data_IF_633236259015
#
_entry.id   IF_633236259015
#
_cell.length_a   1.000
_cell.length_b   1.000
_cell.length_c   1.000
_cell.angle_alpha   90.00
_cell.angle_beta   90.00
_cell.angle_gamma   90.00
#
_symmetry.space_group_name_H-M   'P 1'
#
loop_
_entity.id
_entity.type
_entity.pdbx_description
1 polymer ?
#
# COMPACT_ATOMS: atom_id res chain seq x y z
N UNK A 1 -3.62 10.45 -33.27
CA UNK A 1 -3.56 8.70 -32.94
C UNK A 1 -5.10 8.56 -32.13
N UNK A 2 -5.84 8.98 -31.48
CA UNK A 2 -7.08 8.77 -31.02
C UNK A 2 -7.99 9.01 -31.93
N UNK A 3 -8.29 9.95 -32.29
CA UNK A 3 -9.08 10.49 -33.27
C UNK A 3 -9.43 9.45 -34.52
N UNK A 4 -7.95 9.37 -34.64
CA UNK A 4 -7.78 8.50 -36.35
C UNK A 4 -8.60 6.64 -35.60
N UNK A 5 -8.16 6.54 -34.48
CA UNK A 5 -8.43 5.35 -34.19
C UNK A 5 -9.87 5.16 -33.95
N UNK A 6 -10.80 6.14 -33.17
CA UNK A 6 -12.14 6.54 -33.15
C UNK A 6 -12.86 6.32 -35.22
N UNK A 7 -12.17 7.20 -35.98
CA UNK A 7 -12.77 7.41 -37.25
C UNK A 7 -12.39 6.07 -37.77
N UNK A 8 -11.59 5.16 -37.65
CA UNK A 8 -11.32 4.10 -38.74
C UNK A 8 -12.06 2.88 -37.98
N UNK A 9 -13.20 2.98 -36.70
CA UNK A 9 -13.60 1.60 -36.14
C UNK A 9 -15.21 1.94 -36.37
N UNK A 10 -15.38 1.03 -37.69
CA UNK A 10 -17.23 1.09 -38.10
C UNK A 10 -18.19 0.66 -36.43
N UNK A 11 -17.92 0.46 -35.58
CA UNK A 11 -18.54 -0.12 -34.38
C UNK A 11 -18.56 1.22 -33.56
N UNK A 12 -17.86 2.38 -33.93
CA UNK A 12 -17.60 3.60 -32.80
C UNK A 12 -18.52 4.77 -33.58
N UNK A 13 -19.78 5.37 -32.76
CA UNK A 13 -19.94 6.19 -33.38
C UNK A 13 -19.94 7.64 -32.11
N UNK A 14 -18.46 7.78 -32.49
CA UNK A 14 -18.21 9.09 -31.84
C UNK A 14 -17.84 10.06 -32.65
N UNK A 15 -17.74 11.40 -31.82
CA UNK A 15 -17.49 12.53 -33.48
C UNK A 15 -16.62 13.53 -32.46
N UNK A 16 -15.31 13.69 -32.92
CA UNK A 16 -14.73 14.73 -32.18
C UNK A 16 -14.74 15.81 -32.76
N UNK A 17 -15.38 16.77 -31.44
CA UNK A 17 -15.69 17.98 -31.81
C UNK A 17 -15.03 18.93 -31.36
N UNK A 18 -14.03 18.95 -30.22
CA UNK A 18 -13.20 19.94 -29.74
C UNK A 18 -12.11 18.75 -29.17
N UNK A 19 -10.77 19.87 -29.32
CA UNK A 19 -9.46 19.27 -28.82
C UNK A 19 -9.41 20.37 -27.61
N UNK A 20 -8.91 20.03 -26.21
CA UNK A 20 -8.67 20.70 -25.14
C UNK A 20 -6.84 20.57 -24.32
N UNK A 21 -6.06 21.32 -24.75
CA UNK A 21 -4.88 21.96 -24.27
C UNK A 21 -4.43 22.69 -23.24
N UNK A 22 -3.38 22.78 -22.19
CA UNK A 22 -3.19 23.54 -21.45
C UNK A 22 -2.07 24.45 -22.00
N UNK A 23 -1.19 23.95 -23.63
CA UNK A 23 -0.19 24.98 -24.07
C UNK A 23 -1.46 26.19 -24.45
N UNK A 24 -0.93 27.49 -23.96
CA UNK A 24 -1.98 28.32 -24.75
C UNK A 24 -1.38 29.07 -26.08
N UNK A 25 -0.31 28.08 -27.02
CA UNK A 25 0.01 28.37 -28.06
C UNK A 25 -0.70 27.61 -28.84
N UNK A 26 -1.26 26.80 -28.54
CA UNK A 26 -2.43 25.75 -29.50
C UNK A 26 -3.39 26.60 -29.20
N UNK A 27 -4.03 27.01 -28.58
CA UNK A 27 -5.52 28.06 -28.77
C UNK A 27 -5.63 28.34 -29.50
N UNK A 28 -6.84 28.18 -30.32
CA UNK A 28 -7.73 28.60 -31.72
C UNK A 28 -6.89 27.86 -32.87
N UNK A 29 -5.77 27.03 -32.19
CA UNK A 29 -5.70 25.91 -33.58
C UNK A 29 -6.35 25.08 -34.12
N UNK A 30 -6.05 24.29 -35.42
CA UNK A 30 -6.89 23.14 -35.76
C UNK A 30 -5.97 21.99 -35.95
N UNK A 31 -6.60 20.84 -35.04
CA UNK A 31 -6.19 19.54 -35.88
C UNK A 31 -6.71 18.69 -36.48
N UNK A 32 -6.86 17.85 -37.88
CA UNK A 32 -7.88 17.65 -38.28
C UNK A 32 -10.08 18.66 -38.98
N UNK A 33 -9.19 19.62 -39.19
CA UNK A 33 -10.08 20.48 -39.04
C UNK A 33 -11.11 20.81 -37.62
N UNK A 34 -10.32 20.58 -36.70
CA UNK A 34 -11.28 20.57 -35.41
C UNK A 34 -10.15 21.02 -34.19
N UNK A 35 -11.04 22.57 -33.39
CA UNK A 35 -10.29 22.94 -33.46
C UNK A 35 -9.94 22.92 -31.52
N UNK A 36 -8.87 23.52 -31.30
CA UNK A 36 -8.29 23.41 -30.09
C UNK A 36 -8.46 24.49 -28.72
N UNK A 37 -9.26 24.45 -27.95
CA UNK A 37 -9.05 25.26 -26.70
C UNK A 37 -8.46 25.12 -25.76
N UNK A 38 -8.82 26.21 -24.84
CA UNK A 38 -7.88 25.88 -23.83
C UNK A 38 -8.61 25.19 -22.65
N UNK A 39 -7.91 24.65 -21.67
CA UNK A 39 -8.56 24.11 -20.21
C UNK A 39 -9.40 25.01 -19.51
N UNK A 40 -9.37 26.25 -19.61
CA UNK A 40 -10.10 27.03 -19.01
C UNK A 40 -11.79 27.28 -19.59
N UNK A 41 -11.73 26.70 -20.89
CA UNK A 41 -12.57 27.12 -21.86
C UNK A 41 -13.78 25.73 -21.75
N UNK A 42 -13.46 24.49 -20.96
CA UNK A 42 -14.14 23.06 -20.75
C UNK A 42 -15.15 23.32 -20.48
N UNK A 43 -16.07 23.99 -19.45
CA UNK A 43 -17.03 24.12 -19.47
C UNK A 43 -17.90 24.24 -20.23
N UNK A 44 -17.87 26.13 -20.75
CA UNK A 44 -18.61 26.60 -21.62
C UNK A 44 -18.37 25.34 -22.80
N UNK A 45 -17.34 24.65 -23.14
CA UNK A 45 -17.86 23.84 -24.57
C UNK A 45 -18.79 22.49 -23.86
N UNK A 46 -18.73 22.38 -22.78
CA UNK A 46 -19.63 21.31 -22.36
C UNK A 46 -20.88 21.41 -23.05
N UNK A 47 -21.36 22.62 -22.15
CA UNK A 47 -22.66 23.10 -22.93
C UNK A 47 -23.33 23.30 -23.81
N UNK A 48 -22.04 24.17 -24.58
CA UNK A 48 -22.51 24.31 -26.24
C UNK A 48 -22.46 23.66 -26.67
N UNK A 49 -21.43 22.66 -26.97
CA UNK A 49 -21.19 21.45 -27.82
C UNK A 49 -22.32 20.30 -27.75
N UNK A 50 -22.84 20.36 -26.52
CA UNK A 50 -23.28 19.27 -25.64
C UNK A 50 -22.36 17.61 -25.89
N UNK A 51 -21.34 17.93 -25.16
CA UNK A 51 -20.29 17.02 -24.77
C UNK A 51 -21.00 15.70 -24.17
N UNK A 52 -20.98 14.57 -24.51
CA UNK A 52 -21.44 13.19 -24.19
C UNK A 52 -19.98 12.72 -23.11
N UNK A 53 -18.93 12.55 -24.01
CA UNK A 53 -17.98 12.03 -23.49
C UNK A 53 -16.31 12.66 -23.36
N UNK A 54 -15.85 13.28 -22.95
CA UNK A 54 -14.43 13.50 -22.50
C UNK A 54 -13.29 12.33 -22.81
N UNK A 55 -12.39 11.91 -23.33
CA UNK A 55 -11.23 11.43 -23.67
C UNK A 55 -9.95 12.39 -22.75
N UNK A 56 -9.72 11.84 -22.19
CA UNK A 56 -8.50 11.78 -21.00
C UNK A 56 -7.35 11.38 -22.38
N UNK A 57 -6.39 12.16 -22.92
CA UNK A 57 -4.94 11.47 -23.71
C UNK A 57 -3.67 12.02 -23.35
N UNK A 58 -3.52 12.66 -22.19
CA UNK A 58 -2.39 13.35 -21.54
C UNK A 58 -2.28 12.84 -20.34
N UNK A 59 -1.03 11.97 -20.21
CA UNK A 59 -0.07 11.75 -19.41
C UNK A 59 0.43 12.46 -18.44
N UNK A 60 0.25 13.74 -18.70
CA UNK A 60 1.22 14.90 -17.91
C UNK A 60 0.37 15.78 -16.65
N UNK A 61 -1.29 15.42 -17.18
CA UNK A 61 -1.95 15.96 -16.13
C UNK A 61 -1.26 15.87 -14.36
N UNK A 62 -1.40 16.74 -14.00
CA UNK A 62 -1.10 16.74 -12.13
C UNK A 62 -2.72 16.44 -11.71
N UNK A 63 -2.20 15.11 -11.10
CA UNK A 63 -3.49 14.67 -10.20
C UNK A 63 -4.61 15.39 -9.75
N UNK A 64 -4.17 16.86 -9.18
CA UNK A 64 -5.45 17.74 -9.02
C UNK A 64 -5.85 18.11 -9.93
N UNK A 65 -5.10 18.55 -10.90
CA UNK A 65 -6.22 18.96 -12.57
C UNK A 65 -6.77 18.33 -13.23
N UNK A 66 -6.47 16.77 -12.92
CA UNK A 66 -7.10 15.81 -13.46
C UNK A 66 -8.44 15.46 -12.83
N UNK A 67 -8.39 15.13 -11.19
CA UNK A 67 -9.52 15.59 -10.23
C UNK A 67 -10.27 16.66 -11.00
N UNK A 68 -10.14 18.00 -11.26
CA UNK A 68 -10.75 19.04 -11.35
C UNK A 68 -11.75 18.71 -12.40
N UNK A 69 -10.91 17.93 -13.55
CA UNK A 69 -11.20 18.15 -15.16
C UNK A 69 -12.06 16.95 -14.63
N UNK A 70 -12.25 15.79 -13.90
CA UNK A 70 -13.13 14.93 -13.66
C UNK A 70 -14.20 15.25 -12.92
N UNK A 71 -14.39 15.90 -12.27
CA UNK A 71 -15.45 16.50 -11.25
C UNK A 71 -16.32 17.42 -12.37
N UNK A 72 -15.84 18.03 -12.79
CA UNK A 72 -16.22 19.07 -13.52
C UNK A 72 -17.08 18.28 -14.73
N UNK A 73 -16.53 17.46 -15.30
CA UNK A 73 -17.01 16.42 -16.53
C UNK A 73 -18.11 15.67 -15.79
N UNK A 74 -18.49 15.22 -14.29
CA UNK A 74 -19.61 14.87 -13.64
C UNK A 74 -20.41 15.46 -13.46
N UNK A 75 -20.74 16.67 -13.31
CA UNK A 75 -21.06 17.88 -12.53
C UNK A 75 -22.37 18.19 -14.01
N UNK A 76 -21.98 17.71 -14.82
CA UNK A 76 -22.24 17.72 -16.61
C UNK A 76 -22.71 16.30 -17.13
N UNK A 77 -22.98 15.41 -16.80
CA UNK A 77 -23.44 14.61 -16.83
C UNK A 77 -22.46 13.51 -17.94
N UNK A 78 -21.36 14.03 -18.53
CA UNK A 78 -20.37 13.73 -19.01
C UNK A 78 -19.39 12.71 -18.69
N UNK A 79 -19.15 11.73 -19.79
CA UNK A 79 -18.82 10.61 -19.29
C UNK A 79 -17.45 10.49 -19.97
N UNK A 80 -15.96 10.20 -18.41
CA UNK A 80 -15.08 10.10 -18.52
C UNK A 80 -14.45 9.18 -18.90
N UNK A 81 -13.63 9.11 -20.37
CA UNK A 81 -12.12 8.52 -20.69
C UNK A 81 -11.03 8.41 -20.47
N UNK A 82 -10.45 7.08 -20.25
CA UNK A 82 -8.80 6.74 -20.30
C UNK A 82 -8.36 6.96 -21.37
N UNK A 83 -7.23 7.15 -22.13
CA UNK A 83 -6.65 6.04 -22.79
C UNK A 83 -5.44 5.87 -22.49
N UNK A 84 -4.98 4.19 -22.60
CA UNK A 84 -4.02 3.80 -21.97
C UNK A 84 -2.40 4.53 -22.07
N UNK A 85 -1.23 4.18 -21.17
CA UNK A 85 -0.26 5.37 -21.77
C UNK A 85 0.57 4.23 -23.02
N UNK A 86 1.39 5.29 -23.82
CA UNK A 86 1.76 4.60 -25.07
C UNK A 86 2.88 2.85 -24.62
N UNK A 87 2.88 3.33 -23.97
CA UNK A 87 4.02 1.60 -23.34
C UNK A 87 3.00 0.57 -23.61
N UNK A 88 1.83 0.96 -23.43
CA UNK A 88 0.65 -0.28 -23.53
C UNK A 88 0.07 -0.38 -24.81
N UNK A 89 0.49 0.67 -26.13
CA UNK A 89 -0.35 0.57 -27.30
C UNK A 89 0.84 -0.78 -28.29
N UNK A 90 -0.32 -1.53 -28.70
CA UNK A 90 -0.24 -2.95 -29.22
C UNK A 90 0.36 -2.21 -31.08
N UNK A 91 1.59 -2.19 -31.53
CA UNK A 91 2.23 -2.23 -32.64
C UNK A 91 2.23 -0.34 -32.83
N UNK A 92 2.45 0.38 -31.75
CA UNK A 92 2.18 1.93 -32.18
C UNK A 92 1.02 2.37 -32.36
N UNK A 93 -0.30 1.65 -32.58
CA UNK A 93 -1.52 2.13 -32.64
C UNK A 93 -2.47 1.72 -31.46
N UNK A 94 -3.48 2.36 -31.00
CA UNK A 94 -4.65 2.40 -30.37
C UNK A 94 -5.19 1.35 -30.87
N UNK A 95 -5.99 0.76 -29.99
CA UNK A 95 -7.51 0.10 -30.71
C UNK A 95 -8.16 0.47 -29.52
N UNK A 96 -9.49 0.51 -30.39
CA UNK A 96 -10.95 1.36 -29.41
C UNK A 96 -11.35 0.79 -28.30
N UNK A 97 -10.88 -0.29 -28.27
CA UNK A 97 -11.61 -1.50 -27.00
C UNK A 97 -10.33 -0.83 -26.23
N UNK A 98 -9.45 -0.25 -26.03
CA UNK A 98 -8.37 -0.28 -24.89
C UNK A 98 -8.93 0.98 -24.43
N UNK A 99 -9.71 1.91 -24.96
CA UNK A 99 -10.24 3.29 -24.11
C UNK A 99 -11.18 2.80 -23.37
N UNK A 100 -10.98 3.08 -22.30
CA UNK A 100 -11.96 2.55 -21.13
C UNK A 100 -12.19 3.70 -20.09
N UNK A 101 -13.32 3.41 -19.22
CA UNK A 101 -13.39 4.34 -17.94
C UNK A 101 -13.09 4.96 -17.33
N UNK A 102 -12.73 6.62 -16.83
CA UNK A 102 -11.53 6.17 -15.76
C UNK A 102 -12.32 5.45 -14.75
N UNK A 103 -11.20 4.72 -14.02
CA UNK A 103 -11.29 4.21 -12.52
C UNK A 103 -11.21 5.25 -11.14
N UNK A 104 -11.68 4.91 -10.26
CA UNK A 104 -11.75 5.64 -9.16
C UNK A 104 -9.96 5.49 -8.73
N UNK A 105 -9.21 4.00 -8.75
CA UNK A 105 -8.20 3.55 -8.95
C UNK A 105 -6.92 5.11 -9.15
N UNK A 106 -7.58 5.88 -10.89
CA UNK A 106 -6.87 6.73 -11.55
C UNK A 106 -6.87 7.65 -11.31
N UNK A 107 -7.87 8.30 -10.68
CA UNK A 107 -7.88 9.79 -9.91
C UNK A 107 -6.75 10.05 -7.93
N UNK A 108 -7.16 8.59 -7.44
CA UNK A 108 -6.37 8.58 -6.34
C UNK A 108 -4.60 8.57 -6.96
N UNK A 109 -4.39 8.34 -7.93
CA UNK A 109 -3.16 8.11 -8.32
C UNK A 109 -2.17 9.90 -8.19
N UNK A 110 -1.33 9.67 -7.75
CA UNK A 110 0.21 10.43 -7.26
C UNK A 110 1.29 10.72 -8.53
N UNK A 111 1.69 11.93 -8.55
CA UNK A 111 3.15 11.46 -9.38
C UNK A 111 3.95 10.58 -9.15
N UNK A 112 4.14 9.95 -10.23
CA UNK A 112 5.14 8.93 -9.82
C UNK A 112 6.59 8.76 -9.46
N UNK A 113 7.06 8.53 -8.37
CA UNK A 113 8.27 8.59 -7.59
C UNK A 113 9.37 8.08 -8.91
N UNK A 114 10.19 9.02 -9.24
CA UNK A 114 11.26 8.51 -9.86
C UNK A 114 12.61 8.20 -8.63
N UNK A 115 13.12 7.27 -9.10
CA UNK A 115 13.64 6.37 -7.83
C UNK A 115 15.33 5.96 -9.02
N UNK A 116 16.07 6.42 -8.08
CA UNK A 116 17.68 5.87 -8.41
C UNK A 116 17.64 3.52 -8.80
N UNK A 117 17.11 3.71 -9.78
CA UNK A 117 17.02 2.94 -10.49
C UNK A 117 18.81 1.88 -10.16
N UNK A 118 19.92 2.61 -10.07
CA UNK A 118 21.51 1.82 -10.62
C UNK A 118 21.47 1.18 -9.21
N UNK A 119 21.54 2.21 -7.57
CA UNK A 119 22.04 1.42 -6.54
C UNK A 119 20.97 -0.13 -6.26
N UNK A 120 19.74 0.07 -6.79
CA UNK A 120 18.98 -1.26 -6.51
C UNK A 120 19.32 -2.42 -7.35
N UNK A 121 19.54 -1.66 -8.26
CA UNK A 121 20.17 -2.88 -9.31
C UNK A 121 21.76 -3.76 -8.74
N UNK A 122 22.78 -2.77 -8.37
CA UNK A 122 23.94 -3.12 -7.83
C UNK A 122 23.60 -4.22 -6.58
N UNK A 123 22.63 -3.78 -5.91
CA UNK A 123 22.39 -4.40 -4.44
C UNK A 123 22.02 -6.13 -5.12
N UNK A 124 20.92 -6.18 -5.52
CA UNK A 124 19.69 -6.98 -5.77
C UNK A 124 20.51 -8.21 -6.73
N UNK A 125 21.18 -6.88 -7.76
CA UNK A 125 21.72 -8.21 -9.03
C UNK A 125 22.06 -9.95 -8.36
N UNK A 126 21.70 -10.90 -8.43
CA UNK A 126 22.45 -11.98 -8.27
C UNK A 126 22.73 -12.16 -6.60
N UNK A 127 21.41 -11.82 -6.46
CA UNK A 127 20.91 -12.03 -4.44
C UNK A 127 20.20 -13.44 -4.40
N UNK A 128 20.07 -13.56 -3.52
CA UNK A 128 18.84 -14.35 -2.88
C UNK A 128 17.77 -13.46 -2.39
N UNK A 129 16.57 -13.26 -2.56
CA UNK A 129 15.50 -12.51 -2.13
C UNK A 129 14.63 -13.91 -1.08
N UNK A 130 14.35 -13.41 -0.43
CA UNK A 130 12.65 -14.07 0.59
C UNK A 130 12.32 -12.70 0.37
N UNK A 131 10.61 -13.18 0.16
CA UNK A 131 9.24 -12.35 0.31
C UNK A 131 8.89 -13.33 1.13
N UNK A 132 8.17 -12.89 2.33
CA UNK A 132 7.30 -14.00 3.14
C UNK A 132 6.01 -13.04 2.90
N UNK A 133 5.14 -13.73 2.33
CA UNK A 133 3.81 -12.44 2.18
C UNK A 133 3.73 -12.63 0.85
N UNK A 134 3.74 -13.64 0.08
CA UNK A 134 4.76 -13.05 -1.34
C UNK A 134 3.16 -13.13 -1.87
N UNK A 135 1.61 -13.76 -1.92
CA UNK A 135 1.10 -13.99 -2.11
C UNK A 135 0.19 -12.79 -2.37
N UNK A 136 0.05 -12.22 -1.17
CA UNK A 136 -0.77 -10.85 -0.86
C UNK A 136 -0.62 -9.60 -1.93
N UNK A 137 -0.81 -8.72 -1.26
CA UNK A 137 -1.25 -7.37 -2.21
C UNK A 137 -0.02 -6.84 -2.61
N UNK A 138 0.56 -6.92 -1.28
CA UNK A 138 2.12 -5.99 -1.42
C UNK A 138 3.76 -6.86 -1.32
N UNK A 139 3.23 -8.29 -1.08
CA UNK A 139 4.31 -9.14 -1.42
C UNK A 139 4.74 -9.80 -2.75
N UNK A 140 3.60 -9.69 -3.53
CA UNK A 140 3.49 -10.27 -4.85
C UNK A 140 4.22 -8.89 -5.55
N UNK A 141 3.83 -7.56 -5.85
CA UNK A 141 4.53 -6.52 -6.22
C UNK A 141 5.87 -5.94 -5.83
N UNK A 142 6.19 -6.31 -4.50
CA UNK A 142 7.66 -6.33 -4.07
C UNK A 142 8.19 -7.63 -5.28
N UNK A 143 7.67 -8.98 -5.56
CA UNK A 143 8.00 -9.97 -6.27
C UNK A 143 8.63 -9.42 -7.63
N UNK A 144 7.34 -8.79 -7.85
CA UNK A 144 7.46 -8.09 -10.04
C UNK A 144 8.55 -6.95 -9.36
N UNK A 145 8.75 -6.64 -8.87
CA UNK A 145 9.80 -5.04 -8.87
C UNK A 145 10.95 -5.70 -9.08
N UNK A 146 10.95 -6.85 -7.87
CA UNK A 146 12.63 -7.08 -7.09
C UNK A 146 13.01 -8.10 -9.03
N UNK A 147 11.96 -8.72 -9.29
CA UNK A 147 12.24 -9.56 -10.59
C UNK A 147 12.89 -8.75 -12.01
N UNK A 148 13.10 -7.82 -11.60
CA UNK A 148 13.39 -6.71 -12.59
C UNK A 148 15.09 -6.36 -12.77
N UNK A 149 15.59 -6.77 -11.56
CA UNK A 149 16.80 -6.45 -11.33
C UNK A 149 17.84 -7.60 -11.29
N UNK A 150 17.48 -8.61 -12.42
CA UNK A 150 18.22 -9.94 -12.42
C UNK A 150 18.55 -10.39 -10.97
N UNK A 151 17.58 -10.86 -10.24
CA UNK A 151 18.49 -11.77 -8.75
C UNK A 151 18.86 -12.81 -9.34
N UNK A 152 19.72 -13.73 -8.20
CA UNK A 152 19.85 -15.28 -8.38
C UNK A 152 18.59 -16.08 -8.02
N UNK A 153 17.84 -15.82 -7.04
CA UNK A 153 16.71 -16.58 -6.68
C UNK A 153 15.90 -15.77 -5.79
N UNK A 154 14.22 -15.90 -6.46
CA UNK A 154 13.32 -15.23 -5.61
C UNK A 154 12.62 -16.47 -4.94
N UNK A 155 12.57 -16.42 -3.77
CA UNK A 155 11.91 -17.14 -2.60
C UNK A 155 10.80 -16.48 -2.51
N UNK A 156 9.24 -17.14 -2.50
CA UNK A 156 8.46 -16.85 -2.82
C UNK A 156 7.79 -17.32 -0.93
N UNK A 157 7.50 -16.95 -0.15
CA UNK A 157 6.96 -17.59 0.96
C UNK A 157 5.34 -17.07 1.77
N UNK A 158 4.64 -18.05 1.61
CA UNK A 158 2.90 -17.55 2.01
C UNK A 158 2.37 -19.14 2.52
N UNK A 159 1.45 -19.43 2.80
CA UNK A 159 0.51 -19.68 3.32
C UNK A 159 -0.85 -19.71 2.45
N UNK A 160 -1.22 -18.90 1.50
CA UNK A 160 -1.99 -19.22 0.63
C UNK A 160 -1.74 -20.07 -0.42
N UNK A 161 -2.44 -20.84 -0.24
CA UNK A 161 -1.55 -21.87 -1.36
C UNK A 161 -1.88 -21.62 -2.80
N UNK A 162 -3.40 -20.64 -2.66
CA UNK A 162 -3.75 -20.53 -4.23
C UNK A 162 -3.43 -19.45 -4.55
N UNK A 163 -3.32 -18.52 -4.33
CA UNK A 163 -2.84 -17.25 -4.17
C UNK A 163 -1.40 -16.92 -4.88
N UNK A 164 -0.69 -17.99 -4.03
CA UNK A 164 0.65 -18.29 -4.33
C UNK A 164 1.15 -19.42 -5.59
N UNK A 165 0.25 -19.82 -6.11
CA UNK A 165 0.08 -20.89 -7.38
C UNK A 165 0.01 -19.59 -8.28
N UNK A 166 -1.05 -19.39 -8.20
CA UNK A 166 -1.36 -17.77 -9.29
C UNK A 166 -0.22 -17.17 -9.79
N UNK A 167 0.29 -16.29 -8.60
CA UNK A 167 1.74 -15.58 -8.32
C UNK A 167 2.54 -16.39 -9.31
N UNK A 168 2.68 -17.66 -9.10
CA UNK A 168 3.40 -18.43 -9.73
C UNK A 168 3.50 -18.08 -11.27
N UNK A 169 2.32 -18.72 -11.89
CA UNK A 169 1.40 -18.57 -12.91
C UNK A 169 1.93 -17.70 -13.44
N UNK A 170 1.48 -16.47 -13.35
CA UNK A 170 1.84 -15.11 -13.44
C UNK A 170 3.61 -14.29 -13.74
N UNK A 171 4.42 -14.93 -13.23
CA UNK A 171 5.32 -14.39 -13.08
C UNK A 171 6.13 -15.68 -14.69
N UNK A 172 5.71 -16.91 -14.48
CA UNK A 172 6.14 -17.84 -15.92
C UNK A 172 5.82 -17.18 -17.09
N UNK A 173 4.36 -16.34 -17.18
CA UNK A 173 3.56 -15.99 -18.50
C UNK A 173 4.64 -14.65 -18.69
N UNK A 174 5.09 -13.73 -17.88
CA UNK A 174 5.72 -12.74 -18.06
C UNK A 174 7.01 -12.32 -18.46
N UNK A 175 7.98 -13.56 -18.22
CA UNK A 175 9.09 -13.69 -18.80
C UNK A 175 9.75 -13.11 -17.68
N UNK A 176 9.34 -12.86 -16.48
CA UNK A 176 10.16 -11.76 -15.61
C UNK A 176 11.14 -12.51 -14.77
N UNK A 177 11.35 -13.18 -14.29
CA UNK A 177 12.61 -14.15 -13.71
C UNK A 177 12.20 -15.48 -13.97
N UNK A 178 12.82 -16.20 -14.60
CA UNK A 178 13.22 -17.97 -14.31
C UNK A 178 13.27 -18.13 -13.31
N UNK A 179 14.08 -17.82 -12.37
CA UNK A 179 14.06 -17.97 -11.10
C UNK A 179 13.82 -17.64 -9.72
N UNK A 180 12.61 -18.03 -9.88
CA UNK A 180 11.66 -18.23 -8.26
C UNK A 180 11.74 -19.52 -7.84
N UNK A 181 11.06 -19.54 -6.74
CA UNK A 181 10.57 -20.82 -6.19
C UNK A 181 9.61 -20.39 -5.37
N UNK A 182 8.41 -21.42 -5.05
CA UNK A 182 7.35 -20.68 -4.32
C UNK A 182 7.57 -21.84 -3.11
N UNK A 183 7.76 -21.54 -1.71
CA UNK A 183 7.44 -22.30 -0.92
C UNK A 183 6.29 -21.68 -0.04
N UNK A 184 5.79 -23.08 0.22
CA UNK A 184 4.49 -23.08 1.32
C UNK A 184 5.11 -23.23 2.67
N UNK A 185 4.94 -22.35 3.38
CA UNK A 185 5.18 -22.35 4.68
C UNK A 185 4.43 -21.32 5.20
N UNK A 186 4.29 -21.39 6.73
CA UNK A 186 3.89 -20.34 7.94
C UNK A 186 5.14 -19.73 8.61
N UNK A 187 4.78 -18.37 8.87
CA UNK A 187 5.92 -17.98 9.36
C UNK A 187 5.90 -18.00 10.99
N UNK A 188 4.53 -18.63 11.42
CA UNK A 188 4.77 -18.86 12.86
C UNK A 188 5.70 -20.07 13.00
N UNK A 189 5.73 -20.85 12.31
CA UNK A 189 6.30 -22.38 12.37
C UNK A 189 7.88 -22.31 12.07
N UNK A 190 8.61 -22.23 13.09
CA UNK A 190 9.83 -21.84 13.40
C UNK A 190 11.09 -22.93 12.70
N UNK A 191 10.15 -24.17 12.66
CA UNK A 191 10.75 -25.72 12.42
C UNK A 191 10.92 -25.18 10.76
N UNK A 192 9.86 -25.24 9.82
CA UNK A 192 9.62 -25.04 8.51
C UNK A 192 10.02 -23.36 8.05
N UNK A 193 10.39 -22.44 8.63
CA UNK A 193 11.50 -21.46 8.36
C UNK A 193 12.58 -21.70 8.86
N UNK A 194 13.24 -22.09 9.64
CA UNK A 194 14.40 -22.30 9.73
C UNK A 194 15.02 -23.62 8.87
N UNK A 195 14.42 -24.29 7.97
CA UNK A 195 14.79 -25.08 6.91
C UNK A 195 14.73 -24.31 5.46
N UNK A 196 13.42 -23.17 4.75
CA UNK A 196 13.86 -22.32 4.39
C UNK A 196 15.26 -21.88 4.31
N UNK A 197 15.54 -20.93 5.72
CA UNK A 197 16.49 -20.00 5.37
C UNK A 197 17.90 -21.09 5.22
N UNK A 198 17.58 -22.29 6.12
CA UNK A 198 19.10 -22.80 5.79
C UNK A 198 19.40 -23.46 4.49
N UNK A 199 18.20 -23.56 3.87
CA UNK A 199 18.07 -24.42 2.10
C UNK A 199 18.48 -23.02 1.14
N UNK A 200 18.00 -22.06 1.14
CA UNK A 200 17.95 -20.87 0.02
C UNK A 200 19.05 -19.75 0.92
N UNK A 201 19.73 -19.68 2.04
CA UNK A 201 20.42 -18.87 2.49
C UNK A 201 20.13 -17.62 2.16
N UNK A 202 19.03 -16.83 2.38
CA UNK A 202 18.59 -15.57 1.38
C UNK A 202 19.57 -14.04 1.84
N UNK A 203 19.68 -13.25 1.21
CA UNK A 203 20.83 -12.70 1.18
C UNK A 203 20.13 -10.90 2.02
N UNK A 204 18.72 -10.88 1.28
CA UNK A 204 17.77 -10.05 1.18
C UNK A 204 16.16 -10.59 2.29
N UNK A 205 15.91 -10.18 3.12
CA UNK A 205 14.39 -10.61 3.30
C UNK A 205 13.05 -9.79 3.13
N UNK A 206 12.33 -9.03 2.30
CA UNK A 206 11.27 -8.41 2.24
C UNK A 206 9.80 -8.79 3.09
N UNK A 207 9.71 -8.87 4.02
CA UNK A 207 9.12 -8.93 5.98
C UNK A 207 7.57 -8.26 4.91
N UNK A 208 6.34 -9.10 4.32
CA UNK A 208 4.98 -8.39 3.95
C UNK A 208 4.19 -9.20 4.55
N UNK A 209 4.41 -10.57 4.90
CA UNK A 209 3.31 -11.37 6.07
C UNK A 209 2.91 -11.07 7.44
N UNK A 210 1.40 -10.74 6.90
CA UNK A 210 0.79 -10.49 8.28
C UNK A 210 -0.80 -10.44 8.27
N UNK A 211 -1.35 -10.33 9.13
CA UNK A 211 -2.97 -10.35 9.43
C UNK A 211 -3.41 -8.51 9.24
N UNK A 212 -3.78 -7.91 8.76
CA UNK A 212 -4.35 -6.29 8.29
C UNK A 212 -5.68 -6.10 8.54
N UNK A 213 -6.76 -6.66 8.98
CA UNK A 213 -8.10 -6.72 9.09
C UNK A 213 -8.41 -6.58 10.29
N UNK A 214 -8.10 -4.92 10.65
CA UNK A 214 -8.66 -4.67 11.71
C UNK A 214 -9.93 -4.86 12.78
N UNK A 215 -11.39 -4.55 12.46
CA UNK A 215 -12.37 -5.66 13.18
C UNK A 215 -12.04 -7.06 13.39
N UNK A 216 -11.41 -7.76 12.37
CA UNK A 216 -11.44 -8.83 12.51
C UNK A 216 -10.22 -9.61 13.46
N UNK A 217 -9.48 -8.73 13.84
CA UNK A 217 -8.47 -8.92 14.47
C UNK A 217 -8.47 -8.75 16.11
N UNK A 218 -9.19 -7.32 15.78
CA UNK A 218 -9.95 -6.70 17.33
C UNK A 218 -10.74 -8.35 18.24
N UNK A 219 -11.44 -8.68 17.10
CA UNK A 219 -12.29 -10.21 17.65
C UNK A 219 -11.13 -11.57 17.82
N UNK A 220 -9.61 -11.77 17.36
CA UNK A 220 -9.00 -12.58 17.51
C UNK A 220 -7.15 -11.99 17.80
N UNK A 221 -6.99 -11.04 18.61
CA UNK A 221 -5.86 -10.61 19.00
C UNK A 221 -4.58 -11.52 19.39
N UNK A 222 -5.19 -12.65 20.04
CA UNK A 222 -4.09 -13.99 19.50
C UNK A 222 -3.68 -14.41 18.55
N UNK A 223 -4.38 -14.24 17.67
CA UNK A 223 -3.98 -14.92 16.26
C UNK A 223 -2.90 -13.55 15.70
N UNK A 224 -3.70 -12.34 16.03
CA UNK A 224 -2.93 -11.15 15.35
C UNK A 224 -1.39 -11.34 16.21
N UNK A 225 -1.33 -11.08 17.33
CA UNK A 225 0.28 -11.76 18.25
C UNK A 225 1.04 -12.60 17.81
N UNK A 226 0.52 -14.19 17.64
CA UNK A 226 1.39 -14.94 17.34
C UNK A 226 1.67 -14.88 15.29
N UNK A 227 1.00 -14.20 14.74
CA UNK A 227 1.65 -14.07 13.28
C UNK A 227 2.55 -12.77 13.05
N UNK A 228 1.69 -11.72 13.43
CA UNK A 228 2.33 -10.40 13.52
C UNK A 228 3.70 -9.85 13.95
N UNK A 229 3.29 -10.88 15.49
CA UNK A 229 4.70 -10.36 16.43
C UNK A 229 5.39 -11.76 16.58
N UNK A 230 4.71 -12.96 16.48
CA UNK A 230 5.56 -14.37 17.10
C UNK A 230 6.24 -14.34 15.63
N UNK A 231 5.88 -14.75 14.41
CA UNK A 231 5.93 -14.64 13.03
C UNK A 231 7.20 -14.02 12.59
N UNK A 232 6.93 -12.36 13.20
CA UNK A 232 8.02 -11.54 12.68
C UNK A 232 9.42 -11.75 13.36
N UNK A 233 9.21 -12.30 14.55
CA UNK A 233 10.24 -12.44 15.37
C UNK A 233 11.13 -13.66 15.05
N UNK A 234 10.71 -14.56 14.68
CA UNK A 234 11.20 -16.17 14.09
C UNK A 234 11.83 -15.88 12.65
N UNK A 235 11.11 -15.24 11.77
CA UNK A 235 12.06 -14.42 11.00
C UNK A 235 12.89 -13.66 10.26
N UNK A 236 12.92 -12.91 11.70
CA UNK A 236 14.14 -11.91 12.16
C UNK A 236 14.95 -12.63 12.98
N UNK A 237 14.69 -13.60 14.25
CA UNK A 237 16.02 -13.99 14.30
C UNK A 237 16.62 -14.95 13.57
N UNK A 238 15.83 -15.80 12.56
CA UNK A 238 16.79 -16.58 11.36
C UNK A 238 17.45 -15.70 10.54
N UNK A 239 16.96 -14.78 10.45
CA UNK A 239 17.27 -13.16 9.26
C UNK A 239 19.04 -13.01 9.68
N UNK A 240 19.37 -12.59 11.04
CA UNK A 240 20.21 -13.02 12.23
C UNK A 240 21.23 -14.26 12.06
N UNK A 241 20.04 -15.07 12.54
CA UNK A 241 20.96 -16.34 12.46
C UNK A 241 21.77 -16.80 11.01
N UNK A 242 21.34 -16.50 9.92
CA UNK A 242 21.77 -17.02 8.77
C UNK A 242 22.36 -15.77 8.41
N UNK A 243 22.78 -14.43 8.98
CA UNK A 243 23.48 -13.50 8.50
C UNK A 243 23.02 -13.15 7.06
N UNK A 244 21.62 -12.88 7.41
CA UNK A 244 20.85 -11.66 5.96
C UNK A 244 21.31 -10.09 5.89
N UNK A 245 21.77 -9.75 4.56
CA UNK A 245 22.73 -8.68 4.73
C UNK A 245 21.40 -7.55 4.98
N UNK A 246 20.35 -7.65 4.31
CA UNK A 246 19.12 -6.44 5.19
C UNK A 246 17.85 -7.29 5.12
N UNK A 247 17.28 -6.82 6.26
CA UNK A 247 15.66 -7.10 6.32
C UNK A 247 14.74 -5.77 6.58
N UNK A 248 14.14 -6.11 5.68
CA UNK A 248 13.11 -4.62 4.94
C UNK A 248 11.82 -5.30 5.82
N UNK A 249 10.93 -4.22 6.89
CA UNK A 249 9.78 -4.93 7.45
C UNK A 249 8.92 -3.95 6.58
N UNK A 250 7.57 -4.63 5.97
CA UNK A 250 6.58 -3.81 5.57
C UNK A 250 5.74 -3.35 6.88
N UNK A 251 5.27 -1.71 7.41
CA UNK A 251 4.47 -1.86 8.27
C UNK A 251 3.58 -0.93 7.73
N UNK A 252 2.25 -0.45 8.68
CA UNK A 252 1.44 0.22 8.17
C UNK A 252 1.43 1.23 8.93
N UNK A 253 0.46 2.40 9.01
CA UNK A 253 0.13 3.37 9.79
C UNK A 253 -0.49 3.25 10.90
N UNK A 254 -1.47 2.29 10.81
CA UNK A 254 -2.09 1.23 12.36
C UNK A 254 -0.90 1.03 12.96
N UNK A 255 0.18 0.74 12.94
CA UNK A 255 1.57 0.18 13.61
C UNK A 255 2.15 1.68 13.86
N UNK A 256 1.88 2.66 13.63
CA UNK A 256 2.24 3.80 14.91
C UNK A 256 2.36 4.23 16.51
N UNK A 257 1.16 2.95 16.69
CA UNK A 257 1.28 2.94 18.46
C UNK A 257 1.05 1.09 18.59
N UNK A 258 2.16 0.72 18.12
CA UNK A 258 2.14 -0.80 18.12
C UNK A 258 3.70 -1.05 17.88
N UNK A 259 3.51 -2.47 18.78
CA UNK A 259 4.94 -3.48 19.08
C UNK A 259 5.70 -3.81 17.55
N UNK A 260 5.72 -3.53 16.17
CA UNK A 260 6.31 -3.19 15.39
C UNK A 260 7.93 -2.32 15.77
N UNK A 261 7.63 -1.46 16.48
CA UNK A 261 8.40 -0.14 17.18
C UNK A 261 9.26 -1.04 18.23
N UNK A 262 8.79 -1.60 19.04
CA UNK A 262 9.49 -2.51 20.38
C UNK A 262 10.30 -3.76 19.23
N UNK A 263 9.59 -4.54 18.53
CA UNK A 263 10.27 -5.60 18.09
C UNK A 263 11.79 -4.84 17.64
N UNK A 264 11.19 -3.32 16.32
CA UNK A 264 12.27 -3.18 15.51
C UNK A 264 13.43 -2.33 16.78
N UNK A 265 13.47 -1.60 18.06
CA UNK A 265 14.18 -1.15 19.23
C UNK A 265 14.89 -2.38 19.53
N UNK A 266 14.37 -3.61 19.76
CA UNK A 266 15.19 -5.52 19.81
C UNK A 266 16.02 -5.31 19.29
N UNK A 267 15.51 -5.32 18.01
CA UNK A 267 16.90 -5.59 16.95
C UNK A 267 17.38 -4.67 16.56
N UNK A 268 17.45 -3.50 16.71
CA UNK A 268 18.50 -2.46 16.67
C UNK A 268 19.50 -2.27 17.85
N UNK A 269 18.86 -2.52 18.82
CA UNK A 269 19.44 -2.83 19.70
C UNK A 269 20.76 -4.20 20.05
N UNK A 270 19.90 -5.05 19.72
CA UNK A 270 21.06 -6.60 19.56
C UNK A 270 21.93 -5.89 17.93
N UNK A 271 21.92 -5.62 17.55
CA UNK A 271 22.81 -4.69 16.80
C UNK A 271 23.81 -3.95 17.26
N UNK A 272 23.40 -2.92 17.70
CA UNK A 272 24.28 -2.02 18.56
C UNK A 272 24.87 -2.59 19.87
N UNK A 273 24.87 -3.58 20.63
CA UNK A 273 25.28 -3.83 21.53
C UNK A 273 26.12 -4.96 21.26
N UNK A 274 26.35 -5.56 19.93
CA UNK A 274 27.15 -6.58 19.39
C UNK A 274 28.05 -5.87 18.81
N UNK A 275 28.08 -4.67 18.16
CA UNK A 275 28.84 -3.78 17.64
C UNK A 275 30.07 -3.21 19.04
N UNK A 276 28.84 -2.60 19.73
CA UNK A 276 29.16 -2.25 21.08
C UNK A 276 30.54 -3.42 21.65
N UNK A 277 30.07 -4.24 22.23
CA UNK A 277 30.85 -5.08 22.62
C UNK A 277 31.88 -6.08 21.89
N UNK A 278 32.14 -5.46 20.54
CA UNK A 278 33.14 -5.84 19.36
C UNK A 278 32.71 -7.02 18.70
N UNK A 279 31.56 -7.88 18.89
CA UNK A 279 31.53 -8.77 18.22
C UNK A 279 30.39 -9.01 16.52
N UNK A 280 31.74 -8.64 16.22
CA UNK A 280 31.71 -8.53 14.53
C UNK A 280 30.45 -9.33 13.54
N UNK A 281 30.07 -10.37 14.38
CA UNK A 281 28.64 -11.38 13.69
C UNK A 281 27.58 -11.14 13.71
N UNK A 282 27.10 -9.57 14.03
CA UNK A 282 25.55 -9.10 13.68
C UNK A 282 25.84 -8.11 12.66
N UNK A 283 25.60 -8.80 11.40
CA UNK A 283 25.63 -7.61 10.19
C UNK A 283 24.25 -7.42 9.60
N UNK A 284 23.14 -7.77 10.15
CA UNK A 284 22.22 -7.93 9.81
C UNK A 284 20.94 -6.41 9.94
N UNK A 285 21.16 -5.41 8.67
CA UNK A 285 20.31 -4.10 8.75
C UNK A 285 18.75 -4.61 8.94
N UNK A 286 18.39 -4.17 9.58
CA UNK A 286 16.55 -3.84 9.51
C UNK A 286 16.40 -2.58 9.58
N UNK A 287 15.16 -2.59 8.65
CA UNK A 287 15.02 -1.41 8.05
C UNK A 287 13.11 -1.57 8.06
N UNK A 288 12.50 -0.50 8.77
CA UNK A 288 10.75 -0.56 8.73
C UNK A 288 10.63 0.18 8.00
N UNK A 289 9.86 -0.04 7.37
CA UNK A 289 8.53 1.31 6.08
C UNK A 289 7.16 1.48 7.00
N UNK A 290 7.15 2.18 6.87
CA UNK A 290 5.50 2.89 7.41
C UNK A 290 4.45 3.81 6.42
N UNK A 291 3.51 3.03 6.09
CA UNK A 291 2.62 3.47 5.21
C UNK A 291 1.25 3.59 5.54
N UNK A 292 0.66 4.60 5.03
CA UNK A 292 -1.23 4.01 4.64
C UNK A 292 -2.02 3.06 3.77
N UNK A 293 -2.89 3.35 3.55
CA UNK A 293 -3.89 2.63 2.82
C UNK A 293 -3.07 2.40 1.47
N UNK A 294 -3.39 1.21 0.85
CA UNK A 294 -3.29 1.12 -0.21
C UNK A 294 -4.35 1.00 -0.88
N UNK A 295 -3.92 1.53 -2.52
CA UNK A 295 -5.62 1.64 -3.33
C UNK A 295 -5.84 0.19 -3.82
N UNK A 296 -7.03 -0.58 -3.72
CA UNK A 296 -7.33 -1.63 -4.72
C UNK A 296 -6.96 -3.09 -3.67
N UNK A 297 -6.29 -3.03 -2.91
CA UNK A 297 -6.02 -3.90 -2.00
C UNK A 297 -6.65 -5.01 -1.21
N UNK A 298 -6.40 -6.63 -1.55
CA UNK A 298 -7.38 -7.63 -0.96
C UNK A 298 -7.96 -6.86 0.22
N UNK A 299 -10.00 -6.81 0.45
CA UNK A 299 -10.53 -6.63 1.01
C UNK A 299 -11.00 -5.07 1.65
N UNK A 300 -10.22 -4.46 0.73
CA UNK A 300 -10.10 -2.91 1.07
C UNK A 300 -11.17 -2.25 0.74
N UNK A 301 -12.12 -0.61 1.21
CA UNK A 301 -12.94 -0.37 0.50
C UNK A 301 -13.60 -0.41 -0.38
N UNK A 302 -12.75 0.22 -1.43
CA UNK A 302 -12.54 -0.09 -2.74
C UNK A 302 -13.37 -0.95 -3.77
N UNK A 303 -12.87 -2.32 -3.04
CA UNK A 303 -13.55 -3.70 -3.68
C UNK A 303 -15.08 -3.47 -3.07
N UNK A 304 -15.18 -3.07 -1.85
CA UNK A 304 -16.56 -3.45 -1.22
C UNK A 304 -17.96 -2.02 -2.26
N UNK A 305 -17.04 -1.18 -2.08
CA UNK A 305 -17.85 -0.32 -2.84
C UNK A 305 -18.14 -0.98 -4.02
N UNK A 306 -17.55 -1.36 -5.05
CA UNK A 306 -17.94 -1.89 -6.35
C UNK A 306 -18.71 -2.82 -6.53
N UNK A 307 -18.55 -3.88 -5.50
CA UNK A 307 -19.57 -4.91 -5.17
C UNK A 307 -20.95 -3.74 -4.88
N UNK A 308 -21.18 -3.38 -3.84
CA UNK A 308 -22.53 -3.03 -3.63
C UNK A 308 -22.80 -2.25 -4.52
N UNK A 309 -22.34 -1.46 -5.36
CA UNK A 309 -22.64 -0.20 -6.47
C UNK A 309 -23.20 -1.22 -7.36
N UNK A 310 -22.69 -2.52 -7.71
CA UNK A 310 -22.70 -3.86 -8.66
C UNK A 310 -24.15 -4.59 -8.49
N UNK A 311 -24.56 -4.62 -6.79
CA UNK A 311 -25.77 -5.04 -6.20
C UNK A 311 -26.64 -4.19 -6.29
N UNK A 312 -26.33 -2.65 -6.69
CA UNK A 312 -27.65 -1.93 -6.21
C UNK A 312 -28.28 -1.05 -4.81
N UNK A 313 -26.74 -1.46 -4.35
CA UNK A 313 -26.73 -0.45 -2.84
C UNK A 313 -27.11 -1.08 -1.87
N UNK A 314 -27.45 -0.41 -0.87
CA UNK A 314 -26.53 0.95 -0.64
C UNK A 314 -24.87 0.63 -0.30
N UNK A 315 -24.28 1.87 -0.51
CA UNK A 315 -23.18 1.69 -0.03
C UNK A 315 -22.77 1.96 1.42
N UNK A 316 -22.08 1.30 2.29
CA UNK A 316 -21.80 1.00 3.54
C UNK A 316 -20.75 2.52 4.14
N UNK A 317 -20.83 3.54 4.74
CA UNK A 317 -19.48 4.13 5.11
C UNK A 317 -19.95 4.41 6.93
N UNK A 318 -18.51 4.04 7.42
CA UNK A 318 -18.48 3.71 8.84
C UNK A 318 -19.18 5.28 9.23
N UNK A 319 -18.23 6.29 9.29
CA UNK A 319 -18.95 7.70 9.78
C UNK A 319 -18.69 8.44 8.82
N UNK A 320 -19.37 9.42 8.61
CA UNK A 320 -19.11 10.74 7.60
C UNK A 320 -17.83 11.52 7.72
N UNK A 321 -17.63 12.21 8.78
CA UNK A 321 -16.05 12.25 8.95
C UNK A 321 -14.82 11.12 8.39
N UNK A 322 -14.95 10.16 8.06
CA UNK A 322 -13.93 8.89 8.59
C UNK A 322 -12.90 9.41 7.28
N UNK A 323 -11.66 9.84 7.46
CA UNK A 323 -10.61 10.13 6.59
C UNK A 323 -9.50 8.94 6.18
N UNK A 324 -9.45 8.77 4.94
CA UNK A 324 -8.12 7.87 4.80
C UNK A 324 -6.62 8.02 3.79
N UNK A 325 -5.72 7.87 4.42
CA UNK A 325 -5.20 8.61 2.99
C UNK A 325 -4.48 6.74 2.49
N UNK A 326 -4.70 7.40 1.15
CA UNK A 326 -4.43 6.69 -0.18
C UNK A 326 -3.00 6.50 -0.68
N UNK A 327 -2.29 5.71 -1.23
CA UNK A 327 -1.49 5.06 -2.36
C UNK A 327 -1.22 3.91 -3.33
N UNK A 328 -0.74 4.07 -4.43
CA UNK A 328 -1.16 2.52 -4.85
C UNK A 328 -0.24 1.93 -5.06
N UNK A 329 -0.69 0.32 -5.01
CA UNK A 329 0.66 -0.81 -4.86
C UNK A 329 1.79 -0.60 -5.28
N UNK A 330 1.69 -0.35 -6.68
CA UNK A 330 3.52 0.09 -7.10
C UNK A 330 3.87 0.62 -6.77
N UNK A 331 3.19 2.25 -5.91
CA UNK A 331 4.08 3.12 -5.83
C UNK A 331 4.81 3.04 -4.15
N UNK A 332 3.58 2.16 -3.56
CA UNK A 332 3.98 2.03 -2.41
C UNK A 332 5.15 0.90 -1.52
N UNK A 333 5.30 -0.16 -2.94
CA UNK A 333 6.15 -1.06 -2.97
C UNK A 333 7.79 -0.52 -3.05
N UNK A 334 7.72 0.53 -4.31
CA UNK A 334 8.69 1.17 -4.79
C UNK A 334 9.53 2.41 -4.20
N UNK A 335 8.73 2.76 -2.77
CA UNK A 335 9.25 3.29 -1.87
C UNK A 335 9.98 2.25 -0.66
N UNK A 336 9.41 1.17 -0.53
CA UNK A 336 9.79 0.44 0.46
C UNK A 336 11.45 -0.45 -0.48
N UNK A 337 11.44 -0.62 -1.89
CA UNK A 337 12.76 -1.67 -2.45
C UNK A 337 13.66 0.20 -1.76
N UNK A 338 13.60 1.02 -1.99
CA UNK A 338 14.24 2.84 -1.61
C UNK A 338 14.47 2.81 -0.38
N UNK A 339 13.59 2.78 0.56
CA UNK A 339 14.14 2.86 2.01
C UNK A 339 14.88 1.33 2.12
N UNK A 340 14.79 0.24 1.80
CA UNK A 340 15.52 -1.01 2.47
C UNK A 340 16.89 -0.80 1.13
N UNK A 341 17.19 -0.31 0.47
CA UNK A 341 18.47 0.21 -0.21
C UNK A 341 18.85 1.29 0.57
N UNK A 342 18.54 2.09 0.91
CA UNK A 342 19.26 3.37 1.27
C UNK A 342 19.12 3.60 3.14
N UNK A 343 18.67 2.30 3.69
CA UNK A 343 18.83 2.11 4.88
C UNK A 343 19.90 1.66 5.76
N UNK A 344 20.53 1.98 6.94
CA UNK A 344 21.66 1.59 7.46
C UNK A 344 21.70 0.57 8.66
N UNK A 345 20.16 0.76 9.19
CA UNK A 345 20.37 -0.75 10.20
C UNK A 345 19.12 0.37 11.07
N UNK A 346 18.44 -0.12 11.58
CA UNK A 346 17.63 0.76 13.02
C UNK A 346 16.41 1.92 12.28
N UNK A 347 16.22 2.22 11.33
CA UNK A 347 15.46 3.11 10.72
C UNK A 347 14.09 2.76 10.58
N UNK A 348 12.83 3.73 10.69
CA UNK A 348 11.87 3.43 10.89
C UNK A 348 11.43 4.54 9.58
N UNK A 349 11.29 3.83 8.23
CA UNK A 349 11.19 5.15 6.83
C UNK A 349 9.36 5.43 7.40
N UNK A 350 8.65 6.16 7.15
CA UNK A 350 7.41 7.24 6.95
C UNK A 350 7.51 7.76 5.31
N UNK A 351 6.78 7.35 5.19
CA UNK A 351 5.85 8.02 3.08
C UNK A 351 5.10 8.76 3.41
N UNK A 352 5.97 9.81 2.66
CA UNK A 352 4.86 11.04 2.23
C UNK A 352 3.26 10.54 2.07
N UNK A 353 2.24 10.54 2.73
CA UNK A 353 0.87 9.84 2.34
C UNK A 353 -0.19 11.33 1.76
N UNK A 354 0.72 12.12 1.37
CA UNK A 354 -0.29 13.53 0.58
C UNK A 354 -1.07 13.81 1.18
N UNK A 355 -2.42 14.47 0.76
CA UNK A 355 -3.88 14.47 1.43
C UNK A 355 -4.71 13.11 1.63
N UNK A 356 -5.25 13.70 3.05
CA UNK A 356 -6.39 12.25 3.21
C UNK A 356 -7.71 12.79 2.31
N UNK A 357 -8.42 11.81 2.13
CA UNK A 357 -9.40 11.87 1.75
C UNK A 357 -10.56 11.29 2.60
N UNK A 358 -11.86 11.75 2.86
CA UNK A 358 -12.92 11.67 3.09
C UNK A 358 -13.68 10.31 2.25
N UNK A 359 -13.98 9.17 3.01
CA UNK A 359 -14.47 7.74 2.83
C UNK A 359 -15.73 7.91 1.36
N UNK A 360 -16.76 9.09 2.49
CA UNK A 360 -17.62 9.72 1.57
C UNK A 360 -17.92 10.07 0.44
N UNK A 361 -16.69 11.14 0.35
CA UNK A 361 -16.63 11.58 -0.60
C UNK A 361 -16.03 10.96 -2.24
N UNK A 362 -15.31 9.43 -1.41
CA UNK A 362 -15.05 8.40 -1.88
C UNK A 362 -16.21 7.80 -2.29
N UNK A 363 -16.93 7.46 -1.52
CA UNK A 363 -18.13 6.51 -2.16
C UNK A 363 -19.13 7.00 -2.98
N UNK A 364 -19.38 8.43 -3.21
CA UNK A 364 -20.22 9.61 -3.63
C UNK A 364 -19.43 9.53 -5.12
N UNK A 365 -18.37 9.57 -5.23
CA UNK A 365 -17.43 9.79 -6.61
C UNK A 365 -17.37 8.87 -7.49
N UNK A 366 -17.62 7.45 -6.38
CA UNK A 366 -17.48 5.73 -6.81
C UNK A 366 -18.63 5.75 -7.99
N UNK A 367 -20.32 5.91 -6.88
CA UNK A 367 -21.48 6.21 -7.30
C UNK A 367 -21.40 7.08 -9.18
N UNK A 368 -21.13 8.30 -9.05
CA UNK A 368 -21.13 8.77 -10.07
C UNK A 368 -20.26 8.51 -11.37
N UNK A 369 -18.92 8.17 -10.73
CA UNK A 369 -18.04 7.01 -12.26
C UNK A 369 -19.15 6.18 -12.64
N UNK A 370 -20.19 5.62 -12.01
CA UNK A 370 -20.82 4.38 -12.23
C UNK A 370 -22.12 4.61 -12.87
N UNK A 371 -22.34 5.90 -13.44
CA UNK A 371 -23.22 6.34 -14.31
C UNK A 371 -24.57 6.74 -13.46
N UNK A 372 -24.67 6.73 -11.64
CA UNK A 372 -25.58 6.63 -11.09
C UNK A 372 -25.37 8.20 -10.66
N UNK A 373 -26.37 8.33 -9.49
CA UNK A 373 -26.93 9.55 -8.70
C UNK A 373 -26.66 9.12 -7.46
N UNK A 374 -26.02 9.63 -6.55
CA UNK A 374 -25.66 9.66 -4.76
C UNK A 374 -26.92 9.94 -4.54
N UNK A 375 -27.57 9.07 -3.30
CA UNK A 375 -28.95 9.18 -2.43
C UNK A 375 -29.86 9.40 -3.32
N UNK A 376 -30.04 9.11 -4.77
CA UNK A 376 -31.28 9.19 -5.89
C UNK A 376 -31.16 8.04 -6.03
N UNK A 377 -30.33 7.07 -6.84
CA UNK A 377 -29.69 5.65 -7.68
C UNK A 377 -29.35 4.59 -6.41
N UNK A 378 -28.07 5.08 -5.90
CA UNK A 378 -27.71 4.10 -5.00
C UNK A 378 -27.44 5.38 -3.22
N UNK A 379 -28.09 4.93 -2.05
CA UNK A 379 -28.12 5.58 -0.78
C UNK A 379 -26.83 4.76 -0.27
N UNK A 380 -26.32 6.12 0.60
CA UNK A 380 -25.19 5.98 1.68
C UNK A 380 -25.85 5.97 2.91
N UNK A 381 -25.52 4.77 3.47
CA UNK A 381 -25.91 4.77 4.75
C UNK A 381 -24.27 4.67 5.64
N UNK A 382 -24.51 5.44 6.96
CA UNK A 382 -23.78 5.69 7.71
C UNK A 382 -24.38 3.85 9.05
N UNK A 383 -22.87 3.15 8.89
CA UNK A 383 -23.16 1.98 9.82
C UNK A 383 -22.47 1.91 11.54
N UNK A 384 -21.72 2.74 11.41
CA UNK A 384 -21.10 3.80 12.62
C UNK A 384 -19.69 2.93 12.40
N UNK A 385 -18.90 3.29 13.43
CA UNK A 385 -17.21 3.44 13.75
C UNK A 385 -17.29 1.30 13.81
N UNK A 386 -16.34 0.84 13.64
CA UNK A 386 -16.01 -0.60 14.15
C UNK A 386 -15.01 -0.51 15.30
N UNK A 387 -15.15 -1.99 16.04
CA UNK A 387 -13.92 -2.02 16.93
C UNK A 387 -12.66 -1.55 16.13
N UNK A 388 -11.95 -0.87 17.42
CA UNK A 388 -10.27 -0.70 17.09
C UNK A 388 -10.36 0.56 15.81
N UNK A 389 -11.23 0.97 14.98
CA UNK A 389 -11.44 1.32 13.91
C UNK A 389 -11.15 2.93 14.19
N UNK A 390 -10.28 3.55 13.76
CA UNK A 390 -9.74 5.33 13.96
C UNK A 390 -11.01 6.09 13.13
N UNK A 391 -11.33 7.25 13.80
CA UNK A 391 -11.53 8.36 12.61
C UNK A 391 -10.87 8.69 11.69
N UNK A 392 -9.67 9.14 12.19
CA UNK A 392 -8.05 9.47 11.97
C UNK A 392 -6.76 8.68 12.06
N UNK A 393 -6.30 8.31 10.67
CA UNK A 393 -5.50 7.93 10.72
C UNK A 393 -4.15 9.28 10.82
N UNK A 394 -3.22 9.02 11.92
CA UNK A 394 -2.08 9.43 11.96
C UNK A 394 -0.97 8.64 11.23
N UNK A 395 0.07 9.44 10.86
CA UNK A 395 1.32 9.06 10.13
C UNK A 395 2.79 8.99 11.09
N UNK A 396 2.74 9.90 12.18
CA UNK A 396 3.27 10.14 13.45
C UNK A 396 2.80 10.00 14.85
N UNK A 397 3.73 9.08 15.41
CA UNK A 397 2.91 9.40 16.98
C UNK A 397 3.26 11.06 17.24
N UNK A 398 2.67 11.87 18.56
CA UNK A 398 2.89 12.85 18.65
C UNK A 398 4.19 13.34 19.38
N UNK A 399 4.69 12.21 20.08
CA UNK A 399 6.38 12.25 19.87
C UNK A 399 7.60 12.04 19.11
N UNK A 400 7.06 11.59 18.39
CA UNK A 400 7.95 10.98 17.18
C UNK A 400 8.31 12.42 16.08
N UNK A 401 9.78 12.74 16.07
CA UNK A 401 10.39 14.11 15.42
C UNK A 401 10.58 12.82 13.84
N UNK A 402 10.51 13.72 12.87
CA UNK A 402 11.42 13.16 11.71
C UNK A 402 12.41 13.67 11.18
N UNK A 403 13.02 13.17 10.37
CA UNK A 403 14.20 13.72 9.96
C UNK A 403 13.94 13.58 8.22
N UNK A 404 14.88 14.70 7.45
CA UNK A 404 14.63 14.45 5.95
C UNK A 404 15.65 13.25 5.30
N UNK A 405 15.05 12.64 4.32
CA UNK A 405 16.06 11.91 3.46
C UNK A 405 16.78 12.22 2.71
N UNK A 406 17.77 11.78 1.74
CA UNK A 406 17.87 12.13 0.17
C UNK A 406 16.45 11.78 -0.70
N UNK A 407 15.27 11.79 -0.31
CA UNK A 407 14.28 11.29 -1.05
C UNK A 407 12.79 12.39 -0.21
N UNK A 408 12.55 12.99 -1.41
CA UNK A 408 11.77 14.28 -0.42
C UNK A 408 10.15 13.74 0.48
N UNK A 409 9.80 12.64 -0.55
CA UNK A 409 8.59 11.56 -0.06
C UNK A 409 9.17 10.50 1.23
N UNK A 410 10.22 10.45 1.53
CA UNK A 410 11.03 9.68 2.40
C UNK A 410 11.34 9.94 3.51
N UNK A 411 10.85 9.76 4.73
CA UNK A 411 11.33 10.75 6.38
C UNK A 411 11.75 9.47 7.23
N UNK A 412 12.39 9.96 7.82
CA UNK A 412 13.16 8.84 9.08
C UNK A 412 12.52 9.49 10.17
N UNK A 413 11.55 8.20 11.42
CA UNK A 413 11.10 8.73 12.41
C UNK A 413 12.36 8.48 13.57
N UNK A 414 12.54 9.55 14.53
CA UNK A 414 13.29 9.20 15.81
C UNK A 414 12.66 8.33 16.70
N UNK A 415 13.22 7.13 16.57
CA UNK A 415 12.45 6.59 17.92
C UNK A 415 12.96 6.91 18.98
N UNK A 416 12.55 6.49 20.20
CA UNK A 416 12.90 6.50 21.77
C UNK A 416 13.58 5.36 21.95
N UNK A 417 14.77 5.58 22.74
CA UNK A 417 15.32 4.16 23.12
C UNK A 417 14.59 3.84 24.14
N UNK A 418 13.97 2.38 24.06
CA UNK A 418 13.24 1.79 24.96
C UNK A 418 14.63 0.91 25.44
N UNK A 419 13.93 0.09 27.07
CA UNK A 419 15.24 -0.81 28.00
C UNK A 419 14.50 -2.27 27.70
N UNK A 420 16.10 -2.70 26.81
CA UNK A 420 15.58 -3.79 25.53
C UNK A 420 15.56 -5.03 26.67
N UNK A 421 16.05 -5.22 27.63
CA UNK A 421 15.77 -6.88 27.85
C UNK A 421 14.70 -6.89 28.34
N UNK A 422 13.89 -6.14 28.61
CA UNK A 422 12.35 -6.03 29.39
C UNK A 422 11.83 -6.21 27.98
N UNK A 423 12.06 -5.38 27.36
CA UNK A 423 10.92 -5.32 25.69
C UNK A 423 11.50 -6.85 25.66
N UNK A 424 12.64 -7.81 25.44
CA UNK A 424 12.63 -8.97 25.01
C UNK A 424 11.62 -10.24 25.50
N UNK A 425 11.84 -9.98 26.88
CA UNK A 425 11.00 -10.97 28.18
C UNK A 425 9.10 -10.37 27.53
N UNK A 426 8.73 -9.33 27.90
CA UNK A 426 7.45 -9.01 27.41
C UNK A 426 7.14 -9.40 26.33
N UNK A 427 8.28 -9.53 24.88
CA UNK A 427 7.41 -10.16 23.78
C UNK A 427 7.38 -11.22 24.14
N UNK A 428 8.39 -12.22 24.73
CA UNK A 428 8.41 -13.50 24.61
C UNK A 428 7.04 -14.06 25.36
N UNK A 429 6.52 -13.37 26.77
CA UNK A 429 5.22 -13.66 27.46
C UNK A 429 4.22 -13.09 26.86
N UNK A 430 4.30 -12.29 25.70
CA UNK A 430 2.56 -11.83 25.00
C UNK A 430 2.94 -13.00 23.73
N UNK A 431 3.81 -13.34 23.10
CA UNK A 431 3.93 -14.49 22.04
C UNK A 431 2.91 -15.85 22.91
N UNK A 432 3.50 -16.10 24.56
CA UNK A 432 3.10 -17.08 24.87
C UNK A 432 1.82 -17.30 25.19
N UNK A 433 1.37 -16.46 25.87
CA UNK A 433 -0.48 -15.91 26.15
C UNK A 433 -0.97 -16.16 24.96
N UNK A 434 -0.28 -15.53 23.91
CA UNK A 434 -1.40 -15.46 22.51
C UNK A 434 -1.68 -17.08 22.17
N UNK A 435 -0.71 -17.92 22.29
CA UNK A 435 -0.40 -19.29 21.94
C UNK A 435 -1.45 -20.15 22.67
N UNK A 436 -1.52 -19.27 23.77
CA UNK A 436 -2.63 -20.09 25.01
C UNK A 436 -4.09 -19.66 24.26
N UNK A 437 -4.09 -18.68 23.62
CA UNK A 437 -5.43 -17.93 23.81
C UNK A 437 -6.15 -17.05 24.26
N UNK A 438 -5.09 -16.66 25.51
CA UNK A 438 -5.77 -15.98 26.79
C UNK A 438 -5.90 -14.21 26.03
N UNK A 439 -6.63 -14.44 25.13
CA UNK A 439 -6.97 -12.51 24.21
C UNK A 439 -7.35 -11.60 25.86
N UNK A 440 -7.92 -11.97 26.50
CA UNK A 440 -7.92 -10.44 27.40
C UNK A 440 -6.44 -10.21 28.22
N UNK A 441 -5.33 -11.38 28.38
CA UNK A 441 -4.51 -11.05 29.29
C UNK A 441 -3.26 -10.58 28.11
N UNK A 442 -3.53 -10.97 26.81
CA UNK A 442 -2.94 -10.75 25.97
C UNK A 442 -2.67 -9.02 25.33
N UNK A 443 -4.70 -9.03 25.62
CA UNK A 443 -4.39 -7.18 25.58
C UNK A 443 -4.61 -6.17 26.44
N UNK A 444 -4.21 -6.59 27.63
CA UNK A 444 -3.95 -5.83 28.79
C UNK A 444 -2.18 -6.06 28.48
N UNK A 445 -1.37 -7.02 28.52
CA UNK A 445 -0.15 -7.23 28.35
C UNK A 445 0.54 -6.16 26.52
N UNK A 446 0.17 -6.00 26.36
CA UNK A 446 -0.25 -5.46 24.85
C UNK A 446 0.29 -3.91 25.21
N UNK A 447 -1.08 -3.41 25.94
CA UNK A 447 -1.02 -2.24 26.53
C UNK A 447 -0.10 -1.92 27.12
N UNK A 448 0.16 -2.93 28.27
CA UNK A 448 1.84 -2.40 29.51
C UNK A 448 2.85 -2.49 28.74
N UNK A 449 3.30 -2.88 27.67
CA UNK A 449 3.99 -2.62 26.28
C UNK A 449 3.66 -1.57 25.79
N UNK A 450 3.23 -1.13 25.45
CA UNK A 450 2.52 -0.07 24.33
C UNK A 450 1.56 0.76 25.31
N UNK A 451 1.90 1.75 26.13
CA UNK A 451 0.75 2.45 26.61
C UNK A 451 -0.04 3.23 25.89
N UNK A 452 0.27 3.78 24.67
CA UNK A 452 -0.43 5.14 24.34
C UNK A 452 -1.50 4.14 23.27
N UNK A 453 -1.62 3.05 23.29
CA UNK A 453 -2.41 2.00 22.45
C UNK A 453 -3.79 1.94 23.07
N UNK A 454 -4.73 2.48 22.52
CA UNK A 454 -6.56 2.75 22.79
C UNK A 454 -7.14 1.69 21.69
N UNK A 455 -7.80 0.90 22.72
CA UNK A 455 -8.37 -0.11 22.04
C UNK A 455 -10.07 0.68 21.21
N UNK A 456 -10.29 1.98 20.90
CA UNK A 456 -11.51 2.29 20.45
C UNK A 456 -12.49 1.75 19.91
N UNK A 457 -14.16 1.63 20.36
CA UNK A 457 -14.74 1.14 19.97
C UNK A 457 -14.87 -0.96 20.43
N UNK A 458 -14.36 -1.00 21.09
CA UNK A 458 -13.96 -2.72 20.78
C UNK A 458 -14.44 -2.74 22.68
N UNK A 459 -14.46 -4.10 22.73
CA UNK A 459 -14.48 -4.63 24.47
C UNK A 459 -13.04 -4.36 25.58
N UNK A 460 -12.06 -3.91 24.72
CA UNK A 460 -10.90 -4.03 25.71
C UNK A 460 -10.69 -2.99 25.79
N UNK A 461 -11.84 -1.51 25.61
CA UNK A 461 -12.47 -0.55 26.71
C UNK A 461 -12.15 -0.10 27.59
N UNK A 462 -12.55 -1.32 28.52
CA UNK A 462 -12.38 -1.40 29.57
C UNK A 462 -10.92 -1.18 30.44
N UNK A 463 -10.48 -2.20 29.14
CA UNK A 463 -8.71 -1.82 29.84
C UNK A 463 -7.66 -0.78 30.08
N UNK A 464 -8.19 0.05 29.05
CA UNK A 464 -7.64 1.15 29.00
C UNK A 464 -7.63 2.31 29.92
N UNK A 465 -8.94 2.32 31.05
CA UNK A 465 -8.83 2.45 32.14
C UNK A 465 -8.17 2.38 33.37
N UNK A 466 -7.29 1.15 33.49
CA UNK A 466 -6.54 0.43 34.07
C UNK A 466 -5.41 1.06 34.13
N UNK A 467 -5.11 1.27 33.24
CA UNK A 467 -3.41 1.77 32.57
C UNK A 467 -2.79 3.33 33.80
N UNK A 468 -4.13 4.12 32.96
CA UNK A 468 -3.92 5.51 33.89
C UNK A 468 -3.71 5.76 35.83
N UNK A 469 -3.39 4.18 36.33
CA UNK A 469 -2.82 4.36 37.76
C UNK A 469 -1.02 4.37 37.83
N UNK A 470 -0.45 4.01 36.49
CA UNK A 470 1.16 3.76 36.48
C UNK A 470 1.95 4.78 35.82
N UNK A 471 2.32 5.91 36.36
CA UNK A 471 2.72 6.98 35.99
C UNK A 471 3.19 7.71 37.04
N UNK A 472 4.89 7.30 37.37
CA UNK A 472 4.77 8.77 38.56
C UNK A 472 4.44 10.13 38.36
#
# INVERSE_FOLDING_TARGET
ATKRSLDTDPGVNMTVVAYVDDDPRKKGKAVDNVKIYHTNDLERIIELEKIDDLILSSNRLSPEKKNRIVDLCLEHDVKVLNVPPLRDWVKGSIKVNQIKNIKIEDLLERETIVIDDLLLEEQLRGKRILVTGAAGSIGSEIVRQVAKFNPQLIILNDIAESALHELQLELQDNNLSNNFIAYMGDVRNKVRMENLFQTFKPHYVYHAAAYKHVPMMENNPSEAICTNVGGTKNVADLAVKYKVTRFVMVSTDKAIQSFAGALQANFAFKNGLSHLNGREDLNTKFITTRFGNVLGSNGSVIPRFKAQIQNGGPITVTHPDITRYFMTIPEACRLVLEAGSMGKGGEIFIFDMGQSIKIVELAKKMIRLSGLLPNQDIKIEFTGLRPGEKLYEELLNDLENTLPTHHEKIMIAKVVANDFESVGTSIQQLVNLACEYEDTEVVKLMKKIVPEFKSNNSVYEELDKQNVALTP
#
